data_IF_755741091010
#
_entry.id   IF_755741091010
#
_cell.length_a   1.000
_cell.length_b   1.000
_cell.length_c   1.000
_cell.angle_alpha   90.00
_cell.angle_beta   90.00
_cell.angle_gamma   90.00
#
_symmetry.space_group_name_H-M   'P 1'
#
loop_
_entity.id
_entity.type
_entity.pdbx_description
1 polymer ?
#
# COMPACT_ATOMS: atom_id res chain seq x y z
N UNK A 1 -26.73 6.16 20.53
CA UNK A 1 -25.92 4.96 20.68
C UNK A 1 -24.77 5.20 21.11
N UNK A 2 -24.02 4.01 22.01
CA UNK A 2 -22.91 4.24 23.07
C UNK A 2 -21.86 4.05 21.89
N UNK A 3 -20.19 4.72 21.74
CA UNK A 3 -19.32 5.01 20.83
C UNK A 3 -18.84 3.06 20.56
N UNK A 4 -19.16 2.43 21.59
CA UNK A 4 -18.49 1.01 21.10
C UNK A 4 -18.77 -0.07 20.25
N UNK A 5 -20.50 0.79 21.07
CA UNK A 5 -21.83 -0.40 19.79
C UNK A 5 -21.80 0.12 18.60
N UNK A 6 -21.15 1.39 18.12
CA UNK A 6 -20.96 1.76 16.88
C UNK A 6 -19.79 1.58 16.12
N UNK A 7 -18.85 0.71 17.06
CA UNK A 7 -17.61 0.30 16.72
C UNK A 7 -17.95 -1.15 16.24
N UNK A 8 -18.69 -1.80 17.23
CA UNK A 8 -18.91 -3.19 17.07
C UNK A 8 -19.77 -3.55 15.02
N UNK A 9 -20.46 -2.59 15.33
CA UNK A 9 -21.78 -2.34 14.13
C UNK A 9 -20.69 -2.50 12.95
N UNK A 10 -19.85 -1.21 12.90
CA UNK A 10 -19.29 -1.33 11.90
C UNK A 10 -18.31 -2.55 11.41
N UNK A 11 -17.73 -2.66 12.47
CA UNK A 11 -16.81 -3.97 12.08
C UNK A 11 -17.97 -5.10 11.73
N UNK A 12 -19.09 -5.39 12.24
CA UNK A 12 -20.29 -6.24 11.43
C UNK A 12 -20.30 -5.92 10.20
N UNK A 13 -20.36 -4.78 9.80
CA UNK A 13 -20.96 -4.52 8.74
C UNK A 13 -19.61 -4.65 7.19
N UNK A 14 -18.64 -3.95 7.88
CA UNK A 14 -17.49 -4.52 7.28
C UNK A 14 -16.88 -6.44 6.76
N UNK A 15 -17.31 -6.81 8.16
CA UNK A 15 -17.27 -8.61 8.09
C UNK A 15 -18.13 -9.28 6.93
N UNK A 16 -19.30 -8.64 7.09
CA UNK A 16 -20.35 -8.95 5.68
C UNK A 16 -20.62 -8.20 5.03
N UNK A 17 -20.20 -7.61 4.40
CA UNK A 17 -20.04 -6.70 3.05
C UNK A 17 -18.84 -7.28 2.84
N UNK A 18 -17.55 -7.11 2.74
CA UNK A 18 -16.36 -7.15 2.50
C UNK A 18 -16.48 -6.41 1.20
N UNK A 19 -16.54 -5.20 1.87
CA UNK A 19 -16.20 -3.54 0.53
C UNK A 19 -15.31 -3.76 0.02
N UNK A 20 -15.30 -4.51 -1.18
CA UNK A 20 -14.42 -4.25 -2.39
C UNK A 20 -15.16 -3.84 -3.19
N UNK A 21 -14.06 -2.24 -3.20
CA UNK A 21 -14.36 -1.33 -3.80
C UNK A 21 -14.04 -0.98 -5.59
N UNK A 22 -14.43 -1.76 -6.33
CA UNK A 22 -14.01 -1.67 -7.66
C UNK A 22 -14.48 -0.97 -8.32
N UNK A 23 -13.35 0.33 -8.63
CA UNK A 23 -13.25 1.15 -9.93
C UNK A 23 -13.25 0.88 -11.00
N UNK A 24 -14.05 1.17 -11.65
CA UNK A 24 -14.07 0.43 -13.19
C UNK A 24 -13.83 1.99 -13.92
N UNK A 25 -12.73 2.51 -14.38
CA UNK A 25 -12.42 3.97 -14.63
C UNK A 25 -12.24 3.19 -16.58
N UNK A 26 -13.49 3.38 -17.26
CA UNK A 26 -13.58 3.39 -18.47
C UNK A 26 -12.65 4.20 -19.52
N UNK A 27 -12.03 5.21 -18.53
CA UNK A 27 -10.76 6.60 -19.63
C UNK A 27 -9.49 6.22 -19.23
N UNK A 28 -8.99 4.87 -18.64
CA UNK A 28 -7.80 5.21 -17.56
C UNK A 28 -7.27 3.70 -18.10
N UNK A 29 -6.38 2.94 -18.76
CA UNK A 29 -5.51 1.94 -18.24
C UNK A 29 -5.25 1.95 -17.17
N UNK A 30 -5.43 0.59 -16.02
CA UNK A 30 -4.70 0.38 -14.91
C UNK A 30 -3.96 -1.05 -15.23
N UNK A 31 -2.95 -0.75 -15.17
CA UNK A 31 -1.61 -2.33 -15.81
C UNK A 31 -1.51 -2.78 -14.19
N UNK A 32 -3.11 -3.68 -13.87
CA UNK A 32 -3.25 -4.66 -12.86
C UNK A 32 -2.97 -6.30 -13.50
N UNK A 33 -2.23 -6.92 -12.85
CA UNK A 33 -2.70 -8.55 -13.15
C UNK A 33 -3.79 -9.44 -12.59
N UNK A 34 -5.15 -8.84 -13.34
CA UNK A 34 -6.38 -9.27 -12.98
C UNK A 34 -7.42 -8.66 -13.33
N UNK A 35 -7.36 -7.84 -14.93
CA UNK A 35 -8.44 -7.61 -15.67
C UNK A 35 -9.31 -8.84 -15.58
N UNK A 36 -10.19 -9.53 -15.28
CA UNK A 36 -11.31 -9.60 -15.07
C UNK A 36 -12.49 -8.71 -16.58
N UNK A 37 -12.95 -9.42 -17.49
CA UNK A 37 -13.79 -8.45 -18.22
C UNK A 37 -15.37 -8.20 -17.86
N UNK A 38 -15.44 -8.08 -16.26
CA UNK A 38 -16.44 -8.15 -15.78
C UNK A 38 -17.34 -5.93 -15.30
N UNK A 39 -17.29 -5.22 -15.67
CA UNK A 39 -17.17 -3.77 -15.25
C UNK A 39 -18.72 -4.24 -14.39
N UNK A 40 -18.72 -4.53 -13.60
CA UNK A 40 -19.09 -4.84 -12.06
C UNK A 40 -19.33 -3.15 -11.98
N UNK A 41 -21.10 -3.02 -11.79
CA UNK A 41 -21.40 -1.35 -11.83
C UNK A 41 -20.76 -1.50 -10.37
N UNK A 42 -20.07 0.68 -10.72
CA UNK A 42 -19.62 1.62 -9.60
C UNK A 42 -20.54 1.33 -8.74
N UNK A 43 -20.06 0.95 -7.27
CA UNK A 43 -21.04 1.34 -6.27
C UNK A 43 -20.81 3.21 -6.05
N UNK A 44 -21.28 3.38 -6.21
CA UNK A 44 -21.43 5.20 -6.26
C UNK A 44 -22.39 5.20 -4.06
N UNK A 45 -23.11 4.39 -4.15
CA UNK A 45 -23.53 4.01 -2.97
C UNK A 45 -22.78 3.90 -2.02
N UNK A 46 -21.74 3.26 -1.90
CA UNK A 46 -20.65 3.05 -1.28
C UNK A 46 -20.19 3.84 0.12
N UNK A 47 -19.81 4.48 -0.86
CA UNK A 47 -18.94 5.76 -0.19
C UNK A 47 -19.23 6.86 0.29
N UNK A 48 -20.65 7.35 0.43
CA UNK A 48 -22.07 8.03 0.98
C UNK A 48 -21.85 7.04 1.95
N UNK A 49 -22.52 6.14 2.09
CA UNK A 49 -22.55 5.03 3.03
C UNK A 49 -21.12 4.72 4.31
N UNK A 50 -20.20 4.35 3.51
CA UNK A 50 -18.97 4.49 4.63
C UNK A 50 -18.94 5.59 4.94
N UNK A 51 -18.47 6.97 4.57
CA UNK A 51 -18.85 8.11 4.68
C UNK A 51 -19.74 8.63 6.36
N UNK A 52 -20.92 8.03 5.88
CA UNK A 52 -21.95 8.10 6.95
C UNK A 52 -21.98 7.17 8.19
N UNK A 53 -21.58 5.83 8.00
CA UNK A 53 -20.87 5.19 8.96
C UNK A 53 -19.94 5.39 9.80
N UNK A 54 -18.72 6.01 9.31
CA UNK A 54 -17.76 6.45 10.02
C UNK A 54 -18.21 8.10 10.79
N UNK A 55 -19.39 8.80 10.67
CA UNK A 55 -19.44 9.81 10.99
C UNK A 55 -20.24 9.36 12.31
N UNK A 56 -21.37 8.82 12.02
CA UNK A 56 -22.00 7.77 13.10
C UNK A 56 -21.38 7.72 13.96
N UNK A 57 -19.85 6.40 13.97
CA UNK A 57 -18.86 6.05 14.78
C UNK A 57 -18.38 7.48 15.79
N UNK A 58 -18.46 8.63 15.25
CA UNK A 58 -17.80 10.10 15.60
C UNK A 58 -18.82 11.00 16.40
N UNK A 59 -20.05 10.95 15.60
CA UNK A 59 -20.96 11.47 17.12
C UNK A 59 -21.21 11.39 18.47
N UNK A 60 -21.17 10.27 18.96
CA UNK A 60 -21.45 10.07 20.46
C UNK A 60 -19.94 10.67 21.10
N UNK A 61 -18.70 10.51 20.38
CA UNK A 61 -17.80 11.42 20.89
C UNK A 61 -17.67 12.61 21.03
N UNK A 62 -17.92 13.34 19.58
CA UNK A 62 -17.91 14.68 19.57
C UNK A 62 -19.61 15.20 20.43
N UNK A 63 -20.07 14.57 20.73
CA UNK A 63 -21.06 15.37 21.69
C UNK A 63 -20.86 15.37 23.08
N UNK A 64 -20.21 14.42 23.37
CA UNK A 64 -19.27 14.59 24.96
C UNK A 64 -18.11 15.22 24.82
N UNK A 65 -17.57 15.33 23.82
CA UNK A 65 -16.45 16.70 23.64
C UNK A 65 -16.81 17.65 23.62
N UNK A 66 -18.15 18.50 22.81
CA UNK A 66 -18.93 19.53 22.61
C UNK A 66 -19.38 19.91 24.15
N UNK A 67 -19.75 19.24 24.88
CA UNK A 67 -20.42 19.11 26.20
C UNK A 67 -19.24 20.13 27.30
N UNK A 68 -17.84 19.54 26.89
CA UNK A 68 -16.73 19.92 27.59
C UNK A 68 -16.11 21.28 27.61
N UNK A 69 -16.25 21.30 25.95
CA UNK A 69 -15.83 22.38 25.41
C UNK A 69 -16.54 23.86 25.64
N UNK A 70 -17.79 23.19 25.73
CA UNK A 70 -19.00 24.34 26.30
C UNK A 70 -18.64 25.21 27.46
N UNK A 71 -18.36 24.45 28.20
CA UNK A 71 -17.46 24.71 29.63
C UNK A 71 -16.04 25.52 29.52
N UNK A 72 -15.69 25.69 29.03
CA UNK A 72 -14.21 26.43 28.88
C UNK A 72 -14.19 27.35 27.46
N UNK A 73 -13.34 28.68 28.10
CA UNK A 73 -13.03 29.66 26.90
C UNK A 73 -13.09 29.32 25.66
N UNK A 74 -13.20 29.95 24.71
CA UNK A 74 -13.51 29.17 23.19
C UNK A 74 -11.84 29.32 22.27
N UNK A 75 -11.32 30.19 23.21
CA UNK A 75 -9.98 29.80 22.40
C UNK A 75 -9.39 28.72 23.50
N UNK A 76 -9.06 28.63 24.76
CA UNK A 76 -9.12 27.59 25.19
C UNK A 76 -9.30 26.12 24.56
N UNK A 77 -10.84 26.38 24.57
CA UNK A 77 -11.42 24.47 23.76
C UNK A 77 -10.72 24.71 22.41
N UNK A 78 -10.32 25.80 21.35
CA UNK A 78 -9.89 25.59 20.32
C UNK A 78 -8.70 24.84 20.58
N UNK A 79 -7.36 25.84 21.75
CA UNK A 79 -6.24 25.57 21.94
C UNK A 79 -5.89 23.91 22.17
N UNK A 80 -7.24 23.52 22.54
CA UNK A 80 -7.15 22.13 22.89
C UNK A 80 -7.23 20.81 21.92
N UNK A 81 -8.45 21.41 20.67
CA UNK A 81 -8.56 21.00 19.47
C UNK A 81 -7.31 20.49 19.18
N UNK A 82 -6.43 21.82 18.93
CA UNK A 82 -5.49 21.66 17.24
C UNK A 82 -4.53 21.02 18.16
N UNK A 83 -3.77 21.15 19.60
CA UNK A 83 -3.15 19.90 20.21
C UNK A 83 -3.51 18.30 19.98
N UNK A 84 -4.78 18.22 20.18
CA UNK A 84 -5.32 17.07 20.12
C UNK A 84 -5.26 16.66 18.66
N UNK A 85 -5.22 17.28 17.65
CA UNK A 85 -5.11 16.93 16.21
C UNK A 85 -3.71 16.63 15.95
N UNK A 86 -3.04 17.44 16.59
CA UNK A 86 -1.33 17.25 16.10
C UNK A 86 -0.68 16.04 17.11
N UNK A 87 -1.22 15.72 18.41
CA UNK A 87 -0.98 14.39 18.88
C UNK A 87 -1.82 13.09 17.93
N UNK A 88 -2.71 12.86 17.34
CA UNK A 88 -3.35 12.17 16.50
C UNK A 88 -2.72 12.33 15.75
N UNK A 89 -2.24 13.26 14.55
CA UNK A 89 -1.56 13.24 13.63
C UNK A 89 -0.03 12.41 13.75
N UNK A 90 0.41 12.90 14.93
CA UNK A 90 1.65 11.95 15.15
C UNK A 90 1.91 10.73 15.67
N UNK A 91 0.64 10.34 16.36
CA UNK A 91 0.29 9.16 16.62
C UNK A 91 -0.12 7.92 15.38
N UNK A 92 -0.94 8.79 14.24
CA UNK A 92 -0.95 7.82 13.09
C UNK A 92 0.48 7.76 11.98
N UNK A 93 1.03 9.08 12.42
CA UNK A 93 2.50 8.87 11.66
C UNK A 93 3.60 7.82 12.52
N UNK A 94 3.00 7.53 13.59
CA UNK A 94 4.12 6.38 14.04
C UNK A 94 3.59 4.56 13.69
N UNK A 95 2.18 4.94 13.51
CA UNK A 95 1.78 3.41 13.76
C UNK A 95 1.98 3.61 12.21
N UNK A 96 1.22 4.30 10.96
CA UNK A 96 1.91 4.42 9.77
C UNK A 96 3.92 3.70 9.45
N UNK A 97 4.37 4.38 10.29
CA UNK A 97 5.94 4.36 9.72
C UNK A 97 6.16 2.52 10.03
N UNK A 98 5.53 1.96 11.01
CA UNK A 98 5.59 1.21 12.14
C UNK A 98 5.22 -0.12 11.02
N UNK A 99 4.40 0.13 10.11
CA UNK A 99 3.16 -0.61 9.11
C UNK A 99 2.75 -1.57 10.67
N UNK A 100 1.95 -0.86 11.27
CA UNK A 100 1.32 -1.61 12.58
C UNK A 100 -0.28 -2.21 12.07
N UNK A 101 -0.34 -3.48 12.18
CA UNK A 101 -2.21 -3.81 11.50
C UNK A 101 -2.79 -3.37 12.51
N UNK A 102 -4.29 -3.49 11.63
CA UNK A 102 -5.31 -2.73 12.65
C UNK A 102 -5.96 -3.62 13.53
N UNK A 103 -5.01 -4.42 13.87
CA UNK A 103 -5.77 -5.29 15.37
C UNK A 103 -4.94 -3.71 16.66
N UNK A 104 -3.95 -3.87 16.09
CA UNK A 104 -2.93 -2.27 16.99
C UNK A 104 -3.63 -1.26 17.41
N UNK A 105 -4.50 -1.04 16.38
CA UNK A 105 -5.08 0.30 16.37
C UNK A 105 -6.36 0.41 17.25
N UNK A 106 -7.00 -0.69 16.64
CA UNK A 106 -8.00 -1.40 17.83
C UNK A 106 -7.85 -1.96 19.50
N UNK A 107 -7.16 -2.13 19.37
CA UNK A 107 -6.29 -2.62 20.40
C UNK A 107 -5.98 -0.85 21.54
N UNK A 108 -5.17 -0.14 21.40
CA UNK A 108 -4.93 1.40 21.51
C UNK A 108 -6.15 1.89 21.63
N UNK A 109 -7.02 1.85 20.82
CA UNK A 109 -8.36 2.62 20.91
C UNK A 109 -9.74 2.10 21.91
N UNK A 110 -9.56 0.56 22.38
CA UNK A 110 -10.22 -0.03 23.64
C UNK A 110 -9.34 0.41 24.53
N UNK A 111 -7.89 0.38 24.70
CA UNK A 111 -6.92 1.11 26.11
C UNK A 111 -7.66 2.27 26.57
N UNK A 112 -7.73 3.16 25.48
CA UNK A 112 -7.95 4.48 25.70
C UNK A 112 -9.51 4.89 25.88
N UNK A 113 -10.28 3.94 25.50
CA UNK A 113 -11.73 4.16 25.55
C UNK A 113 -12.03 3.34 26.86
N UNK A 114 -11.76 2.78 27.70
CA UNK A 114 -11.79 1.75 28.57
C UNK A 114 -11.01 3.04 29.95
N UNK A 115 -9.85 3.43 30.06
CA UNK A 115 -9.26 4.63 30.28
C UNK A 115 -10.31 5.62 30.89
N UNK A 116 -11.30 6.13 29.60
CA UNK A 116 -11.88 7.24 29.95
C UNK A 116 -13.66 6.40 30.38
N UNK A 117 -13.81 5.24 30.53
CA UNK A 117 -15.02 4.98 30.94
C UNK A 117 -15.08 4.65 32.17
N UNK A 118 -16.67 5.35 32.47
CA UNK A 118 -17.26 4.83 34.03
C UNK A 118 -17.06 3.51 34.25
N UNK A 119 -16.74 3.49 35.84
CA UNK A 119 -16.82 1.96 36.45
C UNK A 119 -18.13 0.86 36.16
N UNK A 120 -18.97 1.73 35.93
CA UNK A 120 -20.48 1.28 35.76
C UNK A 120 -21.18 0.55 34.26
N UNK A 121 -19.98 1.09 33.51
CA UNK A 121 -20.13 0.90 31.74
C UNK A 121 -18.71 0.10 31.37
N UNK A 122 -17.85 -0.08 32.38
CA UNK A 122 -16.50 -0.55 31.67
C UNK A 122 -16.44 -2.02 31.42
N UNK A 123 -17.61 -3.12 32.09
CA UNK A 123 -17.47 -4.24 31.38
C UNK A 123 -18.42 -4.47 30.50
N UNK A 124 -19.44 -3.43 30.10
CA UNK A 124 -20.19 -3.21 28.83
C UNK A 124 -19.05 -2.95 27.60
N UNK A 125 -18.42 -1.91 28.05
CA UNK A 125 -17.64 -1.21 27.12
C UNK A 125 -16.23 -2.72 26.75
N UNK A 126 -15.68 -2.83 27.59
CA UNK A 126 -14.72 -4.38 27.53
C UNK A 126 -15.35 -5.43 26.51
N UNK A 127 -16.89 -5.99 26.92
CA UNK A 127 -17.00 -6.84 26.04
C UNK A 127 -17.37 -6.40 24.64
N UNK A 128 -17.90 -5.60 24.64
CA UNK A 128 -18.08 -4.94 23.27
C UNK A 128 -17.00 -5.05 22.29
N UNK A 129 -15.87 -4.20 22.63
CA UNK A 129 -14.70 -4.74 22.28
C UNK A 129 -14.21 -5.28 21.89
N UNK A 130 -13.88 -6.47 22.78
CA UNK A 130 -13.72 -7.82 23.06
C UNK A 130 -14.06 -8.60 21.41
N UNK A 131 -15.02 -8.12 21.40
CA UNK A 131 -16.26 -8.85 20.60
C UNK A 131 -15.82 -8.61 19.08
N UNK A 132 -15.56 -6.70 18.84
CA UNK A 132 -14.66 -6.20 17.84
C UNK A 132 -13.21 -6.88 17.50
N UNK A 133 -12.50 -6.67 18.27
CA UNK A 133 -11.29 -7.29 18.74
C UNK A 133 -11.25 -8.72 17.62
N UNK A 134 -11.97 -9.76 17.88
CA UNK A 134 -12.51 -10.83 17.74
C UNK A 134 -12.45 -10.87 15.97
N UNK A 135 -13.93 -10.07 15.60
CA UNK A 135 -13.87 -9.79 14.37
C UNK A 135 -12.62 -9.35 13.74
N UNK A 136 -11.97 -8.14 13.95
CA UNK A 136 -10.59 -7.03 13.53
C UNK A 136 -9.90 -8.68 13.11
N UNK A 137 -9.41 -9.50 14.19
CA UNK A 137 -8.55 -10.38 13.87
C UNK A 137 -8.74 -11.75 12.55
N UNK A 138 -9.98 -11.90 13.14
CA UNK A 138 -10.66 -12.53 11.97
C UNK A 138 -10.58 -11.99 10.31
N UNK A 139 -10.98 -10.78 10.10
CA UNK A 139 -10.62 -9.70 8.89
C UNK A 139 -9.20 -9.54 8.62
N UNK A 140 -8.39 -9.49 9.08
CA UNK A 140 -6.77 -9.26 8.95
C UNK A 140 -5.56 -10.51 8.82
N UNK A 141 -6.86 -11.65 9.23
CA UNK A 141 -5.90 -13.25 8.63
C UNK A 141 -5.37 -12.84 7.44
N UNK A 142 -4.00 -13.81 7.67
CA UNK A 142 -2.96 -14.23 6.14
C UNK A 142 -2.90 -12.89 5.41
N UNK A 143 -3.08 -11.45 6.50
CA UNK A 143 -2.84 -9.88 5.50
C UNK A 143 -1.28 -9.79 5.93
N UNK A 144 -0.55 -9.09 5.24
CA UNK A 144 0.49 -8.67 5.32
C UNK A 144 -0.10 -6.84 5.34
N UNK A 145 0.83 -6.49 6.13
CA UNK A 145 0.84 -4.91 5.86
C UNK A 145 2.38 -3.95 5.95
N UNK A 146 1.91 -2.99 5.08
CA UNK A 146 2.83 -2.32 4.58
C UNK A 146 2.25 -0.63 5.07
N UNK A 147 3.57 -0.01 5.19
CA UNK A 147 3.22 1.82 5.10
C UNK A 147 1.92 2.12 3.92
N UNK A 148 2.11 0.83 2.66
CA UNK A 148 1.55 1.41 1.54
C UNK A 148 0.06 0.79 1.28
N UNK A 149 0.09 -0.57 1.62
CA UNK A 149 -1.00 -1.38 1.16
C UNK A 149 -1.29 -2.38 2.29
N UNK A 150 -2.56 -3.07 2.12
CA UNK A 150 -2.95 -4.44 2.89
C UNK A 150 -2.82 -5.03 1.65
N UNK A 151 -2.10 -6.04 1.67
CA UNK A 151 -1.26 -7.31 1.06
C UNK A 151 -1.59 -8.49 1.06
N UNK A 152 -2.60 -9.26 0.27
CA UNK A 152 -3.20 -10.92 0.30
C UNK A 152 -1.92 -11.28 -0.54
N UNK A 153 -1.29 -12.88 -0.41
CA UNK A 153 -1.01 -13.83 -1.12
C UNK A 153 -2.06 -15.29 -1.96
N UNK A 154 -2.58 -14.97 -3.41
CA UNK A 154 -3.21 -15.79 -3.90
C UNK A 154 -2.37 -16.89 -4.54
N UNK A 155 -2.48 -18.18 -4.27
CA UNK A 155 -1.38 -18.99 -5.19
C UNK A 155 -1.61 -19.45 -6.29
N UNK A 156 -0.76 -19.07 -7.27
CA UNK A 156 -1.21 -19.65 -8.64
C UNK A 156 -0.57 -21.27 -8.90
N UNK A 157 -1.85 -21.78 -9.74
CA UNK A 157 -1.53 -23.24 -10.33
C UNK A 157 -0.22 -23.83 -11.20
N UNK A 158 0.83 -22.47 -11.57
CA UNK A 158 1.81 -22.83 -12.39
C UNK A 158 2.99 -22.73 -11.22
N UNK A 159 2.88 -22.47 -9.83
CA UNK A 159 3.91 -22.26 -9.16
C UNK A 159 3.96 -20.23 -8.75
N UNK A 160 4.22 -19.94 -7.55
CA UNK A 160 4.03 -18.89 -7.10
C UNK A 160 2.63 -18.33 -6.62
N UNK A 161 2.67 -16.71 -6.45
CA UNK A 161 1.62 -16.08 -6.20
C UNK A 161 1.18 -15.04 -6.60
N UNK A 162 -0.22 -14.71 -6.98
CA UNK A 162 -0.58 -12.87 -7.22
C UNK A 162 -0.10 -12.20 -5.78
N UNK A 163 0.53 -11.40 -6.46
CA UNK A 163 0.50 -10.56 -5.09
C UNK A 163 -1.05 -9.25 -4.67
N UNK A 164 -2.20 -9.35 -4.27
CA UNK A 164 -3.09 -8.76 -4.55
C UNK A 164 -2.89 -7.83 -3.42
N UNK A 165 -3.10 -5.94 -3.64
CA UNK A 165 -2.61 -4.85 -2.63
C UNK A 165 -4.55 -4.47 -2.76
N UNK A 166 -4.58 -4.16 -1.42
CA UNK A 166 -6.09 -3.62 -1.02
C UNK A 166 -7.60 -4.26 -1.57
N UNK A 167 -7.09 -5.50 -2.01
CA UNK A 167 -8.30 -6.12 -2.63
C UNK A 167 -8.66 -5.81 -3.83
N UNK A 168 -7.76 -4.77 -4.44
CA UNK A 168 -7.90 -4.57 -6.06
C UNK A 168 -7.68 -5.43 -6.76
N UNK A 169 -7.99 -6.40 -6.70
CA UNK A 169 -8.45 -7.73 -7.90
C UNK A 169 -6.68 -8.49 -8.60
N UNK A 170 -5.79 -7.79 -7.79
CA UNK A 170 -4.21 -8.19 -8.37
C UNK A 170 -3.53 -6.87 -8.60
N UNK A 171 -2.03 -6.86 -8.38
CA UNK A 171 -1.49 -5.92 -8.14
C UNK A 171 -0.12 -6.51 -9.10
N UNK A 172 0.97 -7.59 -8.46
CA UNK A 172 1.68 -8.02 -9.12
C UNK A 172 1.97 -9.89 -9.24
N UNK A 173 2.50 -10.50 -10.23
CA UNK A 173 2.79 -11.89 -10.02
C UNK A 173 4.02 -12.11 -9.71
N UNK A 174 4.37 -12.77 -9.27
CA UNK A 174 5.47 -13.78 -8.65
C UNK A 174 5.46 -15.21 -9.12
N UNK A 175 6.33 -15.23 -10.35
CA UNK A 175 5.54 -16.56 -10.79
C UNK A 175 7.57 -16.89 -11.61
N UNK A 176 7.38 -18.01 -12.21
CA UNK A 176 9.03 -18.17 -12.77
C UNK A 176 8.76 -17.33 -14.06
N UNK A 177 9.64 -16.72 -14.42
CA UNK A 177 10.36 -15.87 -15.67
C UNK A 177 9.95 -16.47 -16.71
N UNK A 178 10.07 -17.52 -17.56
CA UNK A 178 9.22 -17.98 -17.75
C UNK A 178 7.83 -17.71 -18.31
N UNK A 179 7.22 -17.81 -17.50
CA UNK A 179 5.64 -17.76 -17.71
C UNK A 179 5.58 -15.84 -17.88
N UNK A 180 6.24 -15.34 -17.49
CA UNK A 180 6.24 -13.81 -17.64
C UNK A 180 6.01 -13.67 -18.85
N UNK A 181 5.21 -12.37 -18.83
CA UNK A 181 4.78 -11.19 -20.19
C UNK A 181 5.67 -10.84 -21.11
N UNK A 182 5.46 -11.02 -22.12
CA UNK A 182 6.62 -11.10 -23.49
C UNK A 182 7.63 -9.70 -23.26
N UNK A 183 6.78 -8.74 -22.11
CA UNK A 183 7.33 -7.15 -22.65
C UNK A 183 8.49 -7.11 -21.82
N UNK A 184 8.47 -8.01 -20.33
CA UNK A 184 9.16 -7.67 -19.54
C UNK A 184 11.15 -8.27 -20.51
N UNK A 185 10.75 -9.34 -21.63
CA UNK A 185 11.52 -9.22 -22.02
C UNK A 185 12.62 -8.78 -23.15
N UNK A 186 11.68 -8.02 -23.50
CA UNK A 186 11.77 -7.19 -24.91
C UNK A 186 13.36 -6.26 -25.03
N UNK A 187 13.43 -5.19 -24.21
CA UNK A 187 14.39 -4.87 -24.00
C UNK A 187 15.70 -5.72 -24.23
N UNK A 188 16.10 -6.49 -23.92
CA UNK A 188 16.83 -7.76 -23.30
C UNK A 188 17.19 -8.33 -24.74
N UNK A 189 16.01 -8.74 -25.69
CA UNK A 189 15.36 -9.61 -27.17
C UNK A 189 16.45 -8.03 -28.28
N UNK A 190 16.03 -7.02 -28.17
CA UNK A 190 16.00 -5.95 -29.08
C UNK A 190 17.36 -5.53 -28.94
N UNK A 191 18.10 -5.81 -27.74
CA UNK A 191 19.69 -4.68 -27.56
C UNK A 191 20.57 -5.95 -27.57
N UNK A 192 20.38 -7.44 -27.88
CA UNK A 192 21.45 -8.46 -27.78
C UNK A 192 21.83 -8.57 -25.98
N UNK A 193 20.91 -9.03 -25.49
CA UNK A 193 21.03 -9.55 -23.83
C UNK A 193 22.32 -8.89 -22.62
N UNK A 194 23.19 -9.33 -23.85
CA UNK A 194 25.06 -9.92 -22.89
C UNK A 194 25.22 -8.09 -22.77
N UNK A 195 24.84 -7.13 -23.82
CA UNK A 195 25.19 -5.65 -23.84
C UNK A 195 25.23 -5.18 -22.58
N UNK A 196 23.98 -5.52 -21.36
CA UNK A 196 23.72 -4.78 -20.32
C UNK A 196 24.32 -5.48 -19.22
N UNK A 197 25.50 -4.73 -18.36
CA UNK A 197 26.33 -5.02 -17.42
C UNK A 197 25.81 -4.55 -16.12
N UNK A 198 24.88 -2.96 -16.06
CA UNK A 198 24.75 -2.65 -14.90
C UNK A 198 23.52 -2.02 -15.30
N UNK A 199 22.54 -2.62 -14.68
CA UNK A 199 21.16 -2.30 -14.74
C UNK A 199 20.62 -1.49 -13.56
N UNK A 200 19.94 -0.42 -13.47
CA UNK A 200 19.02 -0.15 -12.22
C UNK A 200 17.02 -0.63 -12.97
N UNK A 201 16.51 -1.20 -11.70
CA UNK A 201 15.34 -1.55 -11.68
C UNK A 201 14.61 -0.90 -10.67
N UNK A 202 13.49 0.44 -11.54
CA UNK A 202 12.77 1.34 -10.42
C UNK A 202 11.33 0.94 -10.43
N UNK A 203 10.62 0.51 -8.90
CA UNK A 203 9.73 -0.32 -8.89
C UNK A 203 9.95 -2.01 -8.78
N UNK A 204 11.15 -2.64 -8.25
CA UNK A 204 11.11 -3.69 -8.81
C UNK A 204 10.19 -4.73 -7.94
N UNK A 205 9.61 -4.11 -6.87
CA UNK A 205 8.56 -5.05 -6.52
C UNK A 205 8.96 -6.33 -5.98
N UNK A 206 8.26 -7.57 -6.44
CA UNK A 206 8.52 -9.18 -5.95
C UNK A 206 9.60 -9.33 -6.84
N UNK A 207 10.20 -8.37 -7.83
CA UNK A 207 11.27 -8.62 -8.46
C UNK A 207 11.53 -9.57 -9.75
N UNK A 208 10.00 -9.40 -10.59
CA UNK A 208 10.03 -10.37 -12.05
C UNK A 208 10.73 -9.42 -12.65
N UNK A 209 11.18 -8.27 -13.31
CA UNK A 209 12.58 -7.41 -13.96
C UNK A 209 13.48 -7.90 -13.40
N UNK A 210 14.01 -8.34 -12.11
CA UNK A 210 15.08 -8.62 -11.82
C UNK A 210 15.14 -9.82 -11.84
N UNK A 211 14.57 -11.07 -11.78
CA UNK A 211 14.27 -12.35 -12.35
C UNK A 211 14.96 -12.01 -13.77
N UNK A 212 14.57 -11.57 -14.38
CA UNK A 212 14.33 -11.12 -16.44
C UNK A 212 16.04 -10.75 -16.56
N UNK A 213 16.40 -9.54 -15.60
CA UNK A 213 17.59 -9.00 -15.98
C UNK A 213 18.60 -9.73 -15.94
N UNK A 214 18.68 -10.48 -14.06
CA UNK A 214 19.92 -11.94 -14.24
C UNK A 214 19.83 -12.96 -14.97
N UNK A 215 18.76 -13.73 -16.10
CA UNK A 215 18.68 -14.81 -16.75
C UNK A 215 19.46 -14.18 -18.13
N UNK A 216 19.09 -12.78 -18.39
CA UNK A 216 19.91 -12.40 -19.66
C UNK A 216 21.23 -11.97 -19.50
N UNK A 217 21.87 -12.31 -17.97
CA UNK A 217 23.22 -12.06 -17.67
C UNK A 217 23.66 -10.86 -17.59
N UNK A 218 22.31 -9.60 -17.06
CA UNK A 218 23.44 -8.64 -16.51
C UNK A 218 24.42 -8.98 -15.27
N UNK A 219 25.06 -8.29 -15.09
CA UNK A 219 26.22 -8.33 -13.94
C UNK A 219 26.52 -7.81 -12.79
N UNK A 220 24.99 -6.72 -13.00
CA UNK A 220 24.69 -6.06 -11.37
C UNK A 220 24.04 -5.57 -11.81
N UNK A 221 22.71 -5.83 -10.80
CA UNK A 221 21.42 -4.99 -10.58
C UNK A 221 21.10 -4.32 -9.36
N UNK A 222 20.78 -3.31 -9.54
CA UNK A 222 19.91 -1.84 -8.78
C UNK A 222 18.57 -2.31 -8.90
N UNK A 223 18.14 -2.90 -7.47
CA UNK A 223 16.55 -3.36 -7.55
C UNK A 223 16.19 -2.18 -6.43
N UNK A 224 15.36 -0.81 -6.79
CA UNK A 224 15.04 0.25 -6.11
C UNK A 224 12.91 -0.60 -5.87
N UNK A 225 13.06 -0.68 -4.44
CA UNK A 225 11.59 -0.54 -3.88
C UNK A 225 11.29 0.04 -2.86
N UNK A 226 9.96 0.84 -2.95
CA UNK A 226 9.81 2.08 -2.17
C UNK A 226 9.07 1.03 -0.97
N UNK A 227 8.15 -0.33 -1.04
CA UNK A 227 7.58 -0.94 -0.47
C UNK A 227 8.72 -2.27 0.28
N UNK A 228 8.89 -1.55 1.23
CA UNK A 228 9.60 -2.84 1.90
C UNK A 228 9.08 -4.44 2.20
N UNK A 229 7.88 -4.57 2.56
CA UNK A 229 6.80 -5.95 2.43
C UNK A 229 7.07 -6.54 1.49
N UNK A 230 6.50 -5.94 0.36
CA UNK A 230 6.57 -6.53 -1.22
C UNK A 230 7.84 -7.06 -1.40
N UNK A 231 8.92 -6.37 -1.36
CA UNK A 231 10.02 -6.68 -1.45
C UNK A 231 10.68 -7.85 -0.35
N UNK A 232 10.43 -7.82 0.57
CA UNK A 232 10.38 -8.83 1.66
C UNK A 232 9.66 -10.58 1.30
N UNK A 233 8.70 -10.10 0.93
CA UNK A 233 7.25 -11.13 0.31
C UNK A 233 8.40 -12.07 -1.24
N UNK A 234 8.56 -10.75 -1.84
CA UNK A 234 9.79 -10.88 -2.90
C UNK A 234 10.87 -12.34 -2.56
N UNK A 235 11.93 -11.76 -1.71
CA UNK A 235 12.71 -12.78 -1.10
C UNK A 235 11.66 -14.32 -0.60
N UNK A 236 10.63 -14.03 -0.08
CA UNK A 236 10.46 -15.05 0.50
C UNK A 236 9.58 -16.30 -0.44
N UNK A 237 9.23 -15.65 -1.72
CA UNK A 237 8.25 -16.29 -2.09
C UNK A 237 8.57 -16.21 -3.53
N UNK A 238 8.95 -15.52 -4.20
CA UNK A 238 9.45 -15.67 -5.56
C UNK A 238 10.10 -16.92 -6.09
N UNK A 239 9.77 -17.32 -6.64
CA UNK A 239 9.80 -19.04 -6.72
C UNK A 239 11.45 -18.47 -7.81
N UNK A 240 11.92 -17.87 -8.29
CA UNK A 240 13.08 -17.52 -9.21
C UNK A 240 14.33 -17.08 -7.94
N UNK A 241 13.87 -17.07 -6.95
CA UNK A 241 14.76 -16.13 -5.73
C UNK A 241 15.79 -14.89 -6.31
N UNK A 242 15.52 -13.96 -6.71
CA UNK A 242 16.50 -13.32 -7.56
C UNK A 242 17.32 -12.16 -6.84
N UNK A 243 16.44 -11.79 -5.81
CA UNK A 243 16.85 -11.04 -4.02
C UNK A 243 18.13 -11.74 -3.54
N UNK A 244 18.18 -13.21 -3.79
CA UNK A 244 19.12 -13.69 -2.89
C UNK A 244 20.47 -14.18 -4.15
N UNK A 245 20.64 -13.37 -5.28
CA UNK A 245 21.65 -13.26 -6.35
C UNK A 245 22.81 -12.61 -5.70
N UNK A 246 23.59 -13.03 -5.66
CA UNK A 246 25.14 -11.76 -5.26
C UNK A 246 25.43 -10.42 -6.24
N UNK A 247 24.70 -10.79 -7.36
CA UNK A 247 24.69 -9.49 -8.60
C UNK A 247 23.38 -8.39 -8.06
N UNK A 248 22.75 -8.66 -6.91
CA UNK A 248 21.43 -7.90 -7.08
C UNK A 248 21.71 -6.89 -5.88
N UNK A 249 21.58 -5.67 -5.95
CA UNK A 249 21.42 -4.63 -4.74
C UNK A 249 20.21 -4.46 -4.69
N UNK A 250 19.77 -4.78 -3.68
CA UNK A 250 18.19 -4.08 -2.74
C UNK A 250 18.52 -2.52 -2.48
N UNK A 251 17.96 -1.84 -2.95
CA UNK A 251 17.42 -0.38 -2.10
C UNK A 251 16.04 -0.02 -1.79
N UNK A 252 16.05 -0.16 -0.71
CA UNK A 252 14.26 0.65 0.21
C UNK A 252 14.12 1.75 -0.14
N UNK A 253 14.05 2.54 -1.07
CA UNK A 253 13.32 3.97 -1.31
C UNK A 253 12.77 4.21 -2.56
N UNK A 254 12.32 5.54 -2.12
CA UNK A 254 11.43 5.97 -3.23
C UNK A 254 12.63 6.27 -4.76
N UNK A 255 11.80 6.05 -5.98
CA UNK A 255 12.28 5.93 -6.55
C UNK A 255 12.89 7.30 -7.91
N UNK A 256 12.32 8.29 -7.46
CA UNK A 256 12.56 9.64 -7.89
C UNK A 256 13.63 10.07 -7.17
N UNK A 257 13.27 9.58 -5.48
CA UNK A 257 14.33 10.36 -4.73
C UNK A 257 15.49 9.64 -5.09
N UNK A 258 15.59 8.38 -4.80
CA UNK A 258 17.13 7.64 -5.38
C UNK A 258 17.46 7.87 -7.03
N UNK A 259 16.66 8.36 -7.99
CA UNK A 259 17.40 8.75 -9.14
C UNK A 259 18.06 10.02 -9.06
N UNK A 260 17.51 10.91 -8.04
CA UNK A 260 18.31 12.13 -7.71
C UNK A 260 19.33 12.34 -7.20
N UNK A 261 19.62 11.37 -6.26
CA UNK A 261 20.70 11.52 -5.28
C UNK A 261 21.42 10.33 -5.51
N UNK A 262 21.52 9.22 -6.50
CA UNK A 262 22.37 8.31 -6.48
C UNK A 262 23.42 9.08 -7.43
N UNK A 263 24.40 8.40 -7.66
CA UNK A 263 25.64 9.07 -8.49
C UNK A 263 26.28 8.09 -9.75
N UNK A 264 25.92 6.75 -9.92
CA UNK A 264 25.92 5.45 -10.21
C UNK A 264 25.93 6.51 -11.90
N UNK A 265 26.32 4.90 -12.73
CA UNK A 265 25.88 4.88 -14.63
C UNK A 265 25.41 4.02 -14.95
N UNK A 266 24.71 3.28 -15.75
CA UNK A 266 23.76 2.36 -15.86
C UNK A 266 23.71 2.47 -17.45
N UNK A 267 23.91 0.82 -18.03
CA UNK A 267 23.32 0.39 -18.88
C UNK A 267 21.81 0.39 -19.85
N UNK A 268 21.22 -0.22 -18.36
CA UNK A 268 19.68 -0.45 -18.72
C UNK A 268 19.54 0.38 -17.28
N UNK A 269 18.12 1.58 -17.72
CA UNK A 269 17.08 1.53 -16.53
C UNK A 269 15.80 1.30 -16.93
N UNK A 270 15.12 0.35 -15.86
CA UNK A 270 13.74 0.09 -16.24
C UNK A 270 13.02 0.72 -15.43
N UNK A 271 11.80 1.25 -15.60
CA UNK A 271 10.57 1.48 -15.21
C UNK A 271 9.72 0.87 -15.01
N UNK A 272 9.65 -0.09 -13.96
CA UNK A 272 9.34 -1.74 -13.73
C UNK A 272 7.74 -1.46 -13.37
N UNK A 273 6.93 -0.60 -14.13
CA UNK A 273 5.66 -0.95 -14.03
C UNK A 273 5.43 -0.31 -12.74
N UNK A 274 5.94 0.50 -12.06
CA UNK A 274 5.72 1.21 -11.15
C UNK A 274 4.49 1.62 -10.64
N UNK A 275 3.59 1.44 -9.99
CA UNK A 275 2.10 2.22 -9.34
C UNK A 275 1.87 3.54 -9.79
N UNK A 276 2.79 3.97 -10.04
CA UNK A 276 2.30 5.65 -10.59
C UNK A 276 2.18 5.94 -11.67
N UNK A 277 1.56 4.23 -12.30
CA UNK A 277 1.18 4.34 -13.93
C UNK A 277 -0.54 3.68 -13.52
N UNK A 278 -0.55 3.68 -11.99
CA UNK A 278 -2.21 3.48 -11.82
C UNK A 278 -2.40 5.14 -11.39
N UNK A 279 -3.33 5.51 -12.31
CA UNK A 279 -4.08 6.84 -11.91
C UNK A 279 -4.71 6.30 -10.58
N UNK A 280 -4.19 7.16 -9.24
CA UNK A 280 -4.98 7.05 -8.29
C UNK A 280 -6.44 7.75 -8.34
N UNK A 281 -7.77 6.84 -7.97
CA UNK A 281 -8.75 6.91 -8.18
C UNK A 281 -9.18 8.65 -8.05
N UNK A 282 -9.89 9.18 -8.72
CA UNK A 282 -10.53 10.44 -9.25
C UNK A 282 -11.40 10.87 -7.76
N UNK A 283 -11.32 10.14 -6.58
CA UNK A 283 -11.88 9.99 -5.34
C UNK A 283 -11.33 10.27 -4.25
N UNK A 284 -9.78 10.56 -4.35
CA UNK A 284 -8.54 10.56 -3.72
C UNK A 284 -7.66 11.56 -3.67
N UNK A 285 -7.65 13.17 -2.62
CA UNK A 285 -7.26 14.04 -2.26
C UNK A 285 -5.90 14.05 -1.99
N UNK A 286 -5.33 12.94 -2.05
CA UNK A 286 -3.84 12.45 -2.19
C UNK A 286 -3.62 11.89 -3.62
N UNK A 287 -3.22 13.05 -4.72
CA UNK A 287 -2.65 12.69 -5.76
C UNK A 287 -1.27 12.60 -5.58
N UNK A 288 -1.09 11.18 -5.55
CA UNK A 288 0.31 11.24 -5.95
C UNK A 288 0.01 11.55 -7.21
N UNK A 289 0.18 12.31 -7.79
CA UNK A 289 0.59 12.45 -9.22
C UNK A 289 1.95 11.75 -9.49
N UNK A 290 1.69 11.20 -10.37
CA UNK A 290 2.59 10.08 -10.79
C UNK A 290 4.45 10.87 -11.23
N UNK A 291 4.79 10.83 -9.87
CA UNK A 291 6.36 12.01 -9.50
C UNK A 291 7.45 10.82 -10.15
N UNK A 292 7.33 9.74 -10.48
CA UNK A 292 8.52 9.06 -10.61
C UNK A 292 8.17 8.75 -12.89
N UNK A 293 7.16 9.50 -13.13
CA UNK A 293 6.88 9.90 -14.83
C UNK A 293 6.59 11.10 -14.75
N UNK A 294 7.61 11.63 -14.59
CA UNK A 294 8.10 13.16 -15.13
C UNK A 294 8.73 13.45 -16.13
N UNK A 295 8.46 14.24 -16.89
CA UNK A 295 10.08 14.91 -17.95
C UNK A 295 11.26 14.76 -17.17
N UNK A 296 11.31 15.93 -15.70
CA UNK A 296 12.22 15.88 -14.69
C UNK A 296 13.06 14.14 -14.56
N UNK A 297 11.87 13.79 -14.10
CA UNK A 297 12.29 12.09 -13.86
C UNK A 297 12.69 11.30 -14.95
N UNK A 298 12.50 11.47 -15.92
CA UNK A 298 13.00 10.82 -17.46
C UNK A 298 14.57 11.72 -17.54
N UNK A 299 14.20 12.73 -17.32
CA UNK A 299 15.63 13.68 -17.52
C UNK A 299 16.58 13.49 -16.17
N UNK A 300 16.56 12.87 -15.30
CA UNK A 300 17.28 12.40 -14.65
C UNK A 300 17.74 10.76 -14.81
N UNK A 301 16.99 9.95 -14.86
CA UNK A 301 17.50 9.20 -15.34
C UNK A 301 18.20 8.97 -16.49
N UNK A 302 18.38 9.66 -17.86
CA UNK A 302 19.03 9.95 -18.46
C UNK A 302 20.47 10.41 -18.32
N UNK A 303 20.51 11.53 -17.23
CA UNK A 303 21.25 11.39 -16.31
C UNK A 303 22.41 10.53 -15.74
N UNK A 304 21.45 9.42 -15.66
CA UNK A 304 22.40 8.43 -15.26
C UNK A 304 23.01 7.39 -16.02
N UNK A 305 22.59 7.60 -17.58
CA UNK A 305 22.62 6.34 -18.30
C UNK A 305 24.13 6.49 -18.81
N UNK A 306 24.71 5.42 -19.30
CA UNK A 306 25.99 5.49 -19.72
C UNK A 306 26.10 5.85 -21.30
N UNK A 307 26.99 6.29 -22.10
CA UNK A 307 27.01 7.35 -23.04
C UNK A 307 25.91 6.02 -24.27
N UNK A 308 25.96 4.81 -24.35
CA UNK A 308 25.26 3.58 -25.32
C UNK A 308 23.77 3.31 -24.06
N UNK A 309 23.65 3.86 -23.57
CA UNK A 309 22.57 3.17 -22.10
C UNK A 309 21.29 3.75 -22.72
N UNK A 310 20.44 2.68 -21.98
CA UNK A 310 19.11 2.41 -22.24
C UNK A 310 18.21 2.87 -21.04
N UNK A 311 16.95 3.61 -21.29
CA UNK A 311 15.80 3.85 -19.84
C UNK A 311 14.76 3.70 -21.47
#
# INVERSE_FOLDING_TARGET
>A
PPFPLMVLLLAIIVMWNKFDLHISSTQVLYYGAGETQGATADNYAVLPIIFGLVTACFIPLSRSFGQLFTQIMPLTAYTFDIIGSLVGIACFSVIAYFALPPLVWFVMLTLLILVLSARQTVLFVASTFLVSLIIVIQLQRDAYWSPYYKILLHPLPQGGYIVDVNNAGGHQAMVPWQYKESFYRRAYELFNGSSFKHAMILGAGSGSDVSTALVYGVKSVTAVEIDPTIQQLGVRFNPDQPYSDPRVKVVINDGRSFLQNDKGKYDLIIFALPDSLTLTSSNTSLRLESFLLTEESIKAARARLTNDGLV
#
